data_IF_514863416697
#
_entry.id   IF_514863416697
#
_cell.length_a   1.000
_cell.length_b   1.000
_cell.length_c   1.000
_cell.angle_alpha   90.00
_cell.angle_beta   90.00
_cell.angle_gamma   90.00
#
_symmetry.space_group_name_H-M   'P 1'
#
loop_
_entity.id
_entity.type
_entity.pdbx_description
1 polymer ?
#
# COMPACT_ATOMS: atom_id res chain seq x y z
N UNK A 1 -20.03 -7.53 52.55
CA UNK A 1 -18.91 -8.07 52.19
C UNK A 1 -18.55 -9.38 50.90
N UNK A 2 -18.64 -9.73 49.77
CA UNK A 2 -18.61 -10.78 48.65
C UNK A 2 -18.01 -12.28 49.50
N UNK A 3 -19.13 -13.05 49.27
CA UNK A 3 -19.02 -14.39 49.60
C UNK A 3 -17.50 -15.04 49.31
N UNK A 4 -16.97 -15.05 48.69
CA UNK A 4 -15.65 -15.07 48.06
C UNK A 4 -14.87 -13.88 47.88
N UNK A 5 -13.49 -13.46 48.35
CA UNK A 5 -12.42 -12.96 48.06
C UNK A 5 -12.04 -13.08 46.80
N UNK A 6 -11.69 -11.51 46.14
CA UNK A 6 -11.50 -11.44 44.84
C UNK A 6 -9.77 -12.03 44.91
N UNK A 7 -9.23 -12.66 45.80
CA UNK A 7 -8.24 -12.99 45.31
C UNK A 7 -7.88 -14.24 44.08
N UNK A 8 -6.95 -13.92 43.58
CA UNK A 8 -6.45 -14.59 42.59
C UNK A 8 -6.23 -16.23 42.60
N UNK A 9 -5.87 -16.67 43.98
CA UNK A 9 -5.88 -17.93 44.67
C UNK A 9 -6.61 -18.41 44.29
N UNK A 10 -7.74 -18.25 45.05
CA UNK A 10 -9.13 -18.40 45.01
C UNK A 10 -9.47 -18.80 43.26
N UNK A 11 -9.47 -18.44 42.37
CA UNK A 11 -9.90 -18.53 41.33
C UNK A 11 -9.14 -19.97 40.84
N UNK A 12 -7.91 -20.05 41.24
CA UNK A 12 -7.28 -21.69 41.55
C UNK A 12 -8.19 -22.80 42.39
N UNK A 13 -8.42 -22.64 42.96
CA UNK A 13 -9.34 -23.27 43.93
C UNK A 13 -10.39 -23.86 43.24
N UNK A 14 -11.35 -23.03 42.66
CA UNK A 14 -12.54 -23.10 42.03
C UNK A 14 -12.11 -23.86 40.89
N UNK A 15 -11.23 -23.71 40.04
CA UNK A 15 -11.23 -24.45 38.33
C UNK A 15 -10.47 -25.68 39.22
N UNK A 16 -9.70 -26.37 40.44
CA UNK A 16 -9.56 -27.14 40.59
C UNK A 16 -10.67 -27.87 41.18
N UNK A 17 -11.51 -27.23 41.78
CA UNK A 17 -12.80 -27.72 42.56
C UNK A 17 -13.64 -28.28 40.58
N UNK A 18 -14.29 -27.00 40.11
CA UNK A 18 -14.56 -27.79 38.83
C UNK A 18 -13.97 -28.84 38.18
N UNK A 19 -12.66 -28.93 37.42
CA UNK A 19 -12.49 -30.18 38.02
C UNK A 19 -12.54 -31.56 37.63
N UNK A 20 -12.91 -31.34 39.47
CA UNK A 20 -13.35 -32.52 39.64
C UNK A 20 -14.58 -32.99 40.20
N UNK A 21 -15.72 -31.64 40.37
CA UNK A 21 -17.10 -31.79 40.61
C UNK A 21 -17.91 -30.61 39.74
N UNK A 22 -17.70 -30.58 38.49
CA UNK A 22 -18.41 -29.71 37.51
C UNK A 22 -19.55 -29.35 37.55
N UNK A 23 -20.83 -30.05 38.61
CA UNK A 23 -21.98 -29.78 38.31
C UNK A 23 -22.22 -29.42 40.19
N UNK A 24 -21.39 -29.62 40.42
CA UNK A 24 -21.54 -29.40 42.11
C UNK A 24 -20.87 -27.70 42.06
N UNK A 25 -20.05 -27.46 41.32
CA UNK A 25 -19.35 -26.17 41.41
C UNK A 25 -20.83 -25.29 40.58
N UNK A 26 -20.96 -25.34 39.08
CA UNK A 26 -21.67 -24.92 38.40
C UNK A 26 -23.16 -24.47 39.62
N UNK A 27 -23.49 -25.24 40.17
CA UNK A 27 -25.08 -25.15 40.72
C UNK A 27 -24.54 -24.42 41.94
N UNK A 28 -23.47 -24.01 42.57
CA UNK A 28 -22.75 -23.04 43.51
C UNK A 28 -23.01 -21.81 42.91
N UNK A 29 -22.29 -21.96 41.64
CA UNK A 29 -22.12 -20.52 40.73
C UNK A 29 -23.56 -19.99 40.93
N UNK A 30 -24.50 -20.86 39.86
CA UNK A 30 -25.91 -19.86 40.05
C UNK A 30 -26.18 -19.25 41.08
N UNK A 31 -26.04 -19.77 42.16
CA UNK A 31 -26.64 -19.34 43.51
C UNK A 31 -25.93 -17.99 43.96
N UNK A 32 -24.45 -18.48 43.77
CA UNK A 32 -23.31 -17.12 44.45
C UNK A 32 -23.65 -16.10 43.29
N UNK A 33 -23.60 -16.19 41.74
CA UNK A 33 -24.17 -15.01 41.02
C UNK A 33 -25.67 -14.66 41.50
N UNK A 34 -26.89 -15.05 41.61
CA UNK A 34 -28.25 -14.61 41.72
C UNK A 34 -28.10 -13.80 42.93
N UNK A 35 -26.92 -14.07 44.35
CA UNK A 35 -26.79 -13.79 45.14
C UNK A 35 -25.95 -11.83 44.94
N UNK A 36 -25.36 -11.63 44.17
CA UNK A 36 -24.03 -10.89 43.72
C UNK A 36 -25.10 -9.95 43.27
N UNK A 37 -25.91 -10.27 41.70
CA UNK A 37 -26.86 -9.62 41.30
C UNK A 37 -27.76 -9.38 41.94
N UNK A 38 -28.73 -9.63 42.73
CA UNK A 38 -29.06 -8.92 43.70
C UNK A 38 -28.50 -7.69 44.47
N UNK A 39 -27.48 -7.96 45.12
CA UNK A 39 -26.84 -7.34 46.24
C UNK A 39 -26.08 -6.16 45.71
N UNK A 40 -25.58 -6.27 44.55
CA UNK A 40 -24.71 -5.34 44.16
C UNK A 40 -24.70 -4.65 42.77
N UNK A 41 -26.07 -5.37 42.09
CA UNK A 41 -26.34 -4.93 41.02
C UNK A 41 -25.02 -5.15 40.13
N UNK A 42 -23.84 -6.26 39.85
CA UNK A 42 -23.34 -6.57 39.33
C UNK A 42 -22.33 -8.00 39.76
N UNK A 43 -21.47 -8.21 39.55
CA UNK A 43 -20.85 -9.71 39.13
C UNK A 43 -19.42 -8.91 39.67
N UNK A 44 -18.84 -9.90 40.81
CA UNK A 44 -17.56 -9.55 41.36
C UNK A 44 -17.07 -11.33 40.63
N UNK A 45 -17.96 -11.93 40.81
CA UNK A 45 -17.24 -13.55 40.70
C UNK A 45 -16.39 -13.55 39.39
N UNK A 46 -16.70 -13.02 38.01
CA UNK A 46 -16.01 -13.54 37.00
C UNK A 46 -14.57 -13.21 36.33
N UNK A 47 -13.95 -12.14 37.58
CA UNK A 47 -12.29 -12.34 37.75
C UNK A 47 -11.96 -13.89 37.97
N UNK A 48 -12.95 -14.53 39.15
CA UNK A 48 -12.18 -15.89 39.68
C UNK A 48 -12.78 -17.18 38.55
N UNK A 49 -13.32 -16.57 37.53
CA UNK A 49 -13.41 -17.97 36.65
C UNK A 49 -12.88 -18.43 35.16
N UNK A 50 -11.77 -17.14 35.33
CA UNK A 50 -10.73 -17.52 33.94
C UNK A 50 -9.84 -18.66 34.00
N UNK A 51 -9.67 -19.32 34.96
CA UNK A 51 -9.18 -20.67 34.53
C UNK A 51 -10.13 -21.95 34.66
N UNK A 52 -11.16 -21.69 35.27
CA UNK A 52 -12.28 -22.69 34.71
C UNK A 52 -13.32 -22.84 33.54
N UNK A 53 -12.88 -21.63 32.91
CA UNK A 53 -14.12 -21.47 31.75
C UNK A 53 -13.52 -22.04 30.18
N UNK A 54 -14.23 -23.03 29.70
CA UNK A 54 -14.62 -24.21 29.37
C UNK A 54 -15.88 -23.92 28.28
N UNK A 55 -16.45 -24.79 27.52
CA UNK A 55 -17.15 -24.93 26.97
C UNK A 55 -18.98 -24.71 27.63
N UNK A 56 -18.76 -26.09 28.46
CA UNK A 56 -19.69 -26.31 29.42
C UNK A 56 -20.08 -24.85 30.58
N UNK A 57 -18.63 -24.41 30.78
CA UNK A 57 -19.08 -23.29 32.06
C UNK A 57 -19.71 -21.80 31.13
N UNK A 58 -18.50 -21.67 29.76
CA UNK A 58 -19.47 -20.37 28.85
C UNK A 58 -20.76 -20.71 28.46
N UNK A 59 -21.54 -21.83 28.69
CA UNK A 59 -22.76 -21.92 28.04
C UNK A 59 -23.65 -21.89 29.42
N UNK A 60 -23.39 -22.31 30.46
CA UNK A 60 -24.01 -22.05 31.68
C UNK A 60 -24.04 -20.68 31.94
N UNK A 61 -22.77 -19.45 31.53
CA UNK A 61 -23.10 -18.38 32.06
C UNK A 61 -23.75 -17.67 30.82
N UNK A 62 -23.96 -17.88 29.76
CA UNK A 62 -24.85 -17.26 28.78
C UNK A 62 -26.37 -17.42 28.76
N UNK A 63 -26.36 -19.30 29.31
CA UNK A 63 -27.30 -19.54 29.74
C UNK A 63 -28.22 -18.04 30.46
N UNK A 64 -27.59 -18.55 31.95
CA UNK A 64 -27.70 -17.35 33.18
C UNK A 64 -28.02 -15.98 32.28
N UNK A 65 -27.36 -15.11 31.75
CA UNK A 65 -27.35 -14.01 30.88
C UNK A 65 -28.36 -13.79 30.03
N UNK A 66 -29.21 -14.89 29.59
CA UNK A 66 -30.26 -14.83 29.03
C UNK A 66 -31.87 -15.49 29.99
N UNK A 67 -31.67 -15.62 31.77
CA UNK A 67 -32.68 -15.59 31.73
C UNK A 67 -33.62 -14.52 32.01
N UNK A 68 -34.76 -14.86 31.77
CA UNK A 68 -36.06 -13.94 32.22
C UNK A 68 -36.03 -13.15 33.63
N UNK A 69 -35.98 -12.62 34.00
CA UNK A 69 -35.50 -11.74 34.89
C UNK A 69 -34.35 -11.63 36.00
N UNK A 70 -33.39 -12.32 34.88
CA UNK A 70 -31.89 -11.71 35.69
C UNK A 70 -31.39 -10.21 35.65
N UNK A 71 -30.69 -9.90 36.44
CA UNK A 71 -30.58 -8.13 36.35
C UNK A 71 -29.83 -7.97 35.01
N UNK A 72 -30.15 -6.70 34.26
CA UNK A 72 -29.24 -6.50 33.03
C UNK A 72 -28.01 -6.20 32.96
N UNK A 73 -27.40 -5.66 33.79
CA UNK A 73 -26.54 -5.16 34.12
C UNK A 73 -25.52 -6.38 34.66
N UNK A 74 -25.79 -7.34 35.55
CA UNK A 74 -25.25 -8.34 35.40
C UNK A 74 -25.01 -9.39 34.07
N UNK A 75 -26.06 -9.32 33.10
CA UNK A 75 -25.71 -10.34 32.32
C UNK A 75 -24.82 -9.60 31.54
N UNK A 76 -24.94 -8.07 31.32
CA UNK A 76 -24.25 -7.71 30.84
C UNK A 76 -22.38 -7.36 30.92
N UNK A 77 -22.40 -7.87 32.33
CA UNK A 77 -20.89 -8.49 32.84
C UNK A 77 -20.12 -9.15 32.33
N UNK A 78 -21.51 -10.86 32.29
CA UNK A 78 -21.31 -11.71 32.14
C UNK A 78 -21.51 -11.83 30.31
N UNK A 79 -21.65 -11.10 29.29
CA UNK A 79 -21.54 -11.53 28.38
C UNK A 79 -20.33 -10.73 27.52
N UNK A 80 -19.92 -9.66 28.29
CA UNK A 80 -18.64 -9.18 28.29
C UNK A 80 -17.30 -9.57 28.80
N UNK A 81 -17.44 -11.00 29.82
CA UNK A 81 -16.20 -11.42 29.86
C UNK A 81 -16.53 -12.52 29.09
N UNK A 82 -17.43 -13.24 28.39
CA UNK A 82 -17.43 -14.47 27.62
C UNK A 82 -16.98 -13.90 26.35
N UNK A 83 -17.17 -12.79 25.84
CA UNK A 83 -16.48 -11.65 24.84
C UNK A 83 -14.98 -11.51 24.75
N UNK A 84 -14.37 -11.34 25.82
CA UNK A 84 -13.72 -10.95 26.16
C UNK A 84 -12.34 -12.31 25.72
N UNK A 85 -13.06 -13.78 26.17
CA UNK A 85 -12.35 -15.12 25.40
C UNK A 85 -12.67 -15.44 24.47
N UNK A 86 -13.30 -14.63 23.50
CA UNK A 86 -13.62 -15.16 22.19
C UNK A 86 -14.50 -16.00 21.87
N UNK A 87 -15.73 -16.22 23.25
CA UNK A 87 -16.92 -17.31 23.18
C UNK A 87 -17.56 -17.06 22.07
N UNK A 88 -17.89 -18.31 20.86
CA UNK A 88 -18.60 -17.94 19.95
C UNK A 88 -20.39 -17.94 19.86
N UNK A 89 -20.56 -18.99 20.57
CA UNK A 89 -22.11 -18.79 21.15
C UNK A 89 -22.92 -17.13 21.46
N UNK A 90 -21.78 -16.68 22.56
CA UNK A 90 -21.71 -15.23 23.01
C UNK A 90 -21.92 -14.19 22.03
N UNK A 91 -21.13 -14.28 20.90
CA UNK A 91 -20.85 -13.76 19.93
C UNK A 91 -22.06 -13.18 19.19
N UNK A 92 -22.53 -14.91 18.43
CA UNK A 92 -23.83 -14.89 17.57
C UNK A 92 -24.99 -14.39 18.29
N UNK A 93 -24.80 -14.71 19.63
CA UNK A 93 -26.50 -13.71 20.19
C UNK A 93 -26.20 -12.64 20.64
N UNK A 94 -24.85 -12.04 20.45
CA UNK A 94 -25.25 -10.42 20.58
C UNK A 94 -24.98 -9.80 19.20
N UNK A 95 -25.10 -10.56 18.16
CA UNK A 95 -25.02 -10.20 16.81
C UNK A 95 -26.63 -10.84 16.51
N UNK A 96 -27.26 -11.35 16.86
CA UNK A 96 -28.81 -11.63 16.67
C UNK A 96 -30.05 -10.78 17.82
N UNK A 97 -29.24 -9.54 18.29
CA UNK A 97 -29.88 -9.08 19.38
C UNK A 97 -29.82 -7.44 19.00
N UNK A 98 -28.68 -7.07 17.93
CA UNK A 98 -28.38 -5.65 17.16
C UNK A 98 -29.42 -5.85 15.91
N UNK A 99 -30.56 -4.98 15.95
CA UNK A 99 -31.09 -5.06 14.94
C UNK A 99 -31.41 -3.16 15.03
N UNK A 100 -31.00 -3.01 13.74
CA UNK A 100 -31.03 -1.28 12.85
C UNK A 100 -32.55 -1.37 11.98
N UNK A 101 -32.84 0.20 12.48
CA UNK A 101 -32.76 0.81 13.42
C UNK A 101 -32.83 0.40 15.07
N UNK A 102 -32.13 1.31 15.81
CA UNK A 102 -32.21 1.15 17.06
C UNK A 102 -33.49 0.70 17.71
N UNK A 103 -33.90 -0.29 19.23
CA UNK A 103 -35.28 -0.16 19.22
C UNK A 103 -35.39 1.38 19.88
N UNK A 104 -36.85 1.65 20.22
CA UNK A 104 -37.13 3.04 20.84
C UNK A 104 -36.57 3.04 22.60
N UNK A 105 -36.73 2.06 23.10
CA UNK A 105 -36.59 1.82 24.47
C UNK A 105 -34.95 2.20 25.31
N UNK A 106 -34.60 3.46 25.94
CA UNK A 106 -33.58 3.63 26.27
C UNK A 106 -32.47 2.93 26.73
N UNK A 107 -33.21 1.77 28.08
CA UNK A 107 -32.12 1.26 28.44
C UNK A 107 -32.29 -0.47 27.44
N UNK A 108 -33.15 -0.82 26.91
CA UNK A 108 -33.17 -1.76 25.52
C UNK A 108 -31.71 -1.22 24.52
N UNK A 109 -31.71 0.12 24.30
CA UNK A 109 -30.98 0.37 23.10
C UNK A 109 -29.42 1.08 24.29
N UNK A 110 -29.37 1.42 25.20
CA UNK A 110 -27.79 0.91 26.37
C UNK A 110 -27.17 -0.16 26.52
N UNK A 111 -28.25 -1.48 26.33
CA UNK A 111 -27.82 -2.72 26.46
C UNK A 111 -27.30 -3.19 25.46
N UNK A 112 -28.09 -3.13 23.98
CA UNK A 112 -27.45 -3.35 23.06
C UNK A 112 -26.20 -2.73 21.96
N UNK A 113 -26.02 -1.47 22.80
CA UNK A 113 -24.99 -0.45 22.12
C UNK A 113 -23.48 -0.86 23.08
N UNK A 114 -24.02 -1.63 24.53
CA UNK A 114 -22.95 -1.62 25.28
C UNK A 114 -22.08 -3.23 24.64
N UNK A 115 -23.37 -4.24 24.88
CA UNK A 115 -22.76 -5.24 23.92
C UNK A 115 -22.10 -5.27 22.65
N UNK A 116 -22.48 -4.54 22.17
CA UNK A 116 -21.81 -4.26 20.35
C UNK A 116 -20.48 -3.83 20.97
N UNK A 117 -20.55 -2.37 21.65
CA UNK A 117 -18.93 -1.89 22.15
C UNK A 117 -18.08 -3.01 22.69
N UNK A 118 -18.31 -3.74 23.45
CA UNK A 118 -17.76 -5.09 23.84
C UNK A 118 -17.06 -6.27 22.90
N UNK A 119 -18.42 -6.30 22.10
CA UNK A 119 -18.17 -7.14 20.65
C UNK A 119 -17.14 -6.53 19.95
N UNK A 120 -16.81 -4.66 19.10
CA UNK A 120 -15.88 -4.63 18.63
C UNK A 120 -14.60 -4.68 19.68
N UNK A 121 -14.46 -4.64 20.64
CA UNK A 121 -13.29 -4.64 20.80
C UNK A 121 -12.06 -5.82 21.35
N UNK A 122 -13.14 -6.78 20.88
CA UNK A 122 -12.76 -8.44 20.95
C UNK A 122 -13.01 -8.57 19.15
N UNK A 123 -13.32 -7.76 18.21
CA UNK A 123 -13.46 -8.58 16.94
C UNK A 123 -12.52 -8.88 16.54
N UNK A 124 -13.01 -10.09 15.93
CA UNK A 124 -12.13 -10.68 14.62
C UNK A 124 -12.77 -9.73 13.33
N UNK A 125 -11.82 -10.50 11.99
CA UNK A 125 -12.39 -9.72 11.04
C UNK A 125 -13.68 -10.03 10.68
N UNK A 126 -14.42 -10.76 10.91
CA UNK A 126 -15.76 -11.20 10.79
C UNK A 126 -17.08 -10.60 11.29
N UNK A 127 -16.61 -10.44 12.85
CA UNK A 127 -17.28 -9.79 13.74
C UNK A 127 -17.62 -7.75 13.43
N UNK A 128 -16.41 -7.70 12.55
CA UNK A 128 -15.77 -6.10 12.68
C UNK A 128 -16.29 -6.28 11.19
N UNK A 129 -16.47 -6.75 10.10
CA UNK A 129 -17.23 -6.86 9.25
C UNK A 129 -18.67 -6.24 8.96
N UNK A 130 -19.16 -7.40 9.98
CA UNK A 130 -20.66 -7.12 10.34
C UNK A 130 -20.95 -6.40 11.45
N UNK A 131 -20.18 -5.71 11.92
CA UNK A 131 -20.63 -3.93 12.93
C UNK A 131 -20.24 -2.88 11.93
N UNK A 132 -19.19 -2.95 10.73
CA UNK A 132 -19.21 -1.82 9.51
C UNK A 132 -20.34 -2.13 9.09
N UNK A 133 -20.68 -3.00 8.23
CA UNK A 133 -21.99 -3.21 7.67
C UNK A 133 -23.57 -2.30 8.01
N UNK A 134 -23.45 -2.47 9.64
CA UNK A 134 -24.44 -2.01 10.28
C UNK A 134 -24.17 -0.09 10.30
N UNK A 135 -22.79 0.23 10.98
CA UNK A 135 -22.39 1.16 11.00
C UNK A 135 -22.81 1.97 9.84
N UNK A 136 -22.42 1.29 8.31
CA UNK A 136 -22.63 2.07 7.12
C UNK A 136 -24.29 2.50 7.02
N UNK A 137 -25.16 1.37 7.35
CA UNK A 137 -26.83 1.37 7.27
C UNK A 137 -27.80 2.14 8.37
N UNK A 138 -27.20 2.35 9.27
CA UNK A 138 -27.73 3.83 10.75
C UNK A 138 -26.37 4.54 10.74
N UNK A 139 -25.84 5.59 10.83
CA UNK A 139 -25.13 6.57 11.34
C UNK A 139 -25.44 6.48 12.71
N UNK A 140 -27.15 6.53 13.25
CA UNK A 140 -26.98 6.79 14.78
C UNK A 140 -26.57 5.83 15.51
N UNK A 141 -26.47 4.64 15.05
CA UNK A 141 -25.97 3.36 15.67
C UNK A 141 -24.46 3.65 15.52
N UNK A 142 -24.02 3.71 14.62
CA UNK A 142 -22.09 3.90 14.48
C UNK A 142 -21.83 4.68 15.52
N UNK A 143 -22.40 6.00 15.73
CA UNK A 143 -21.89 6.96 16.33
C UNK A 143 -22.25 6.79 17.91
N UNK A 144 -23.89 5.56 18.09
CA UNK A 144 -23.12 5.54 19.47
C UNK A 144 -22.63 4.26 20.08
N UNK A 145 -22.13 3.42 19.06
CA UNK A 145 -20.96 2.01 19.20
C UNK A 145 -19.93 3.33 19.45
N UNK A 146 -18.86 3.76 18.48
CA UNK A 146 -18.12 4.31 18.91
C UNK A 146 -18.31 5.02 19.91
N UNK A 147 -19.04 6.05 20.53
CA UNK A 147 -19.27 7.32 21.79
C UNK A 147 -19.20 6.30 23.12
N UNK A 148 -19.22 4.46 22.90
CA UNK A 148 -19.26 3.29 23.79
C UNK A 148 -17.94 2.86 23.72
N UNK A 149 -17.55 2.90 22.55
CA UNK A 149 -16.24 2.10 22.54
C UNK A 149 -15.03 2.86 22.83
N UNK A 150 -14.93 4.20 22.92
CA UNK A 150 -13.91 4.90 22.78
C UNK A 150 -12.84 5.09 24.07
N UNK A 151 -13.00 4.39 25.29
CA UNK A 151 -12.65 4.35 26.50
C UNK A 151 -11.55 2.90 26.40
N UNK A 152 -11.52 2.40 25.81
CA UNK A 152 -10.17 0.63 25.74
C UNK A 152 -9.49 1.50 24.55
N UNK A 153 -8.50 1.42 24.98
CA UNK A 153 -7.15 2.05 24.12
C UNK A 153 -6.75 0.66 23.29
N UNK A 154 -7.54 1.24 21.70
CA UNK A 154 -6.86 0.19 20.35
C UNK A 154 -5.72 0.20 20.32
N UNK A 155 -4.69 1.56 21.14
CA UNK A 155 -3.15 0.14 21.50
C UNK A 155 -3.18 -1.05 22.13
N UNK A 156 -3.39 -1.96 20.62
CA UNK A 156 -3.40 -3.25 21.22
C UNK A 156 -4.24 -4.12 20.98
N UNK A 157 -5.66 -3.32 20.28
CA UNK A 157 -6.73 -4.27 19.96
C UNK A 157 -6.60 -4.63 18.68
N UNK A 158 -6.42 -6.21 18.67
CA UNK A 158 -6.26 -6.94 17.55
C UNK A 158 -6.73 -6.43 16.14
N UNK A 159 -8.09 -6.12 16.03
CA UNK A 159 -8.59 -5.81 15.18
C UNK A 159 -8.40 -4.65 13.95
N UNK A 160 -7.79 -3.85 14.42
CA UNK A 160 -7.05 -2.38 13.71
C UNK A 160 -5.97 -3.15 12.79
N UNK A 161 -5.29 -4.13 13.51
CA UNK A 161 -4.22 -5.20 13.00
C UNK A 161 -4.77 -5.66 11.72
N UNK A 162 -5.37 -6.13 11.91
CA UNK A 162 -6.42 -7.41 11.10
C UNK A 162 -6.85 -6.95 9.84
N UNK A 163 -7.50 -5.55 9.99
CA UNK A 163 -8.05 -5.53 8.75
C UNK A 163 -7.68 -4.72 8.13
N UNK A 164 -7.69 -4.77 6.58
CA UNK A 164 -7.33 -4.26 5.30
C UNK A 164 -7.22 -2.63 5.15
N UNK A 165 -6.15 -1.68 4.70
CA UNK A 165 -5.59 -0.93 3.84
C UNK A 165 -6.83 0.08 3.83
N UNK A 166 -7.61 -0.65 2.75
CA UNK A 166 -8.80 -0.37 2.52
C UNK A 166 -10.10 0.22 3.75
N UNK A 167 -10.25 -0.79 4.37
CA UNK A 167 -11.35 -0.82 6.00
C UNK A 167 -10.91 0.39 6.39
N UNK A 168 -9.25 0.69 6.84
CA UNK A 168 -8.94 1.27 7.77
C UNK A 168 -9.32 3.11 7.11
N UNK A 169 -8.96 2.90 5.98
CA UNK A 169 -9.49 4.23 4.85
C UNK A 169 -10.85 4.80 5.13
N UNK A 170 -11.53 3.70 4.81
CA UNK A 170 -12.89 4.10 4.92
C UNK A 170 -13.34 4.25 6.55
N UNK A 171 -13.19 3.83 7.38
CA UNK A 171 -13.20 3.87 8.80
C UNK A 171 -12.36 5.29 9.09
N UNK A 172 -11.17 5.67 8.75
CA UNK A 172 -11.17 7.21 9.20
C UNK A 172 -11.73 8.45 8.39
N UNK A 173 -12.09 8.02 6.90
CA UNK A 173 -13.12 9.35 6.24
C UNK A 173 -14.16 8.99 7.29
N UNK A 174 -14.66 7.84 7.55
CA UNK A 174 -16.62 8.03 8.22
C UNK A 174 -16.09 8.92 9.60
N UNK A 175 -15.30 8.41 10.33
CA UNK A 175 -14.99 9.24 11.89
C UNK A 175 -14.62 10.40 11.15
N UNK A 176 -14.31 11.18 10.28
CA UNK A 176 -13.42 12.59 10.29
C UNK A 176 -14.73 13.46 9.87
N UNK A 177 -15.53 12.27 9.41
CA UNK A 177 -17.02 13.32 8.94
C UNK A 177 -17.83 13.62 10.45
N UNK A 178 -17.69 12.24 10.94
CA UNK A 178 -18.64 11.96 12.20
C UNK A 178 -18.51 12.55 13.82
N UNK A 179 -17.10 12.72 13.64
CA UNK A 179 -16.50 13.44 14.36
C UNK A 179 -15.00 14.30 13.86
N UNK A 180 -15.52 15.49 13.91
CA UNK A 180 -14.15 16.33 13.18
C UNK A 180 -13.55 16.90 14.26
N UNK A 181 -12.12 16.71 13.58
CA UNK A 181 -10.94 17.60 14.01
C UNK A 181 -11.09 18.88 14.85
N UNK A 182 -12.28 19.66 14.35
CA UNK A 182 -12.15 21.29 15.22
C UNK A 182 -13.26 20.95 16.12
N UNK A 183 -14.14 20.28 16.94
CA UNK A 183 -14.64 19.87 17.55
C UNK A 183 -14.14 18.84 18.03
N UNK A 184 -13.54 17.78 17.64
CA UNK A 184 -12.55 16.61 18.81
C UNK A 184 -11.36 16.82 18.82
N UNK A 185 -10.90 18.14 19.41
CA UNK A 185 -9.49 18.35 19.83
C UNK A 185 -9.54 18.55 21.26
N UNK A 186 -8.22 18.24 21.63
CA UNK A 186 -7.35 18.50 23.20
C UNK A 186 -7.53 20.18 22.91
N UNK A 187 -8.40 20.16 24.37
CA UNK A 187 -8.21 22.16 24.60
C UNK A 187 -6.71 21.98 24.80
N UNK A 188 -6.83 23.61 24.70
CA UNK A 188 -5.53 24.22 24.76
C UNK A 188 -5.57 24.33 26.34
N UNK A 189 -3.88 23.31 27.18
CA UNK A 189 -3.76 23.57 28.65
C UNK A 189 -4.54 22.03 29.12
N UNK A 190 -3.43 21.26 29.78
CA UNK A 190 -3.59 19.80 30.21
C UNK A 190 -4.88 19.70 31.35
N UNK A 191 -6.01 18.88 30.37
CA UNK A 191 -7.52 18.15 31.68
C UNK A 191 -7.15 17.23 31.18
N UNK A 192 -8.59 16.75 32.29
CA UNK A 192 -9.36 15.39 32.50
C UNK A 192 -9.64 14.57 31.41
N UNK A 193 -9.04 13.92 31.04
CA UNK A 193 -9.61 13.38 29.31
C UNK A 193 -10.97 13.07 29.20
N UNK A 194 -11.43 13.72 28.27
CA UNK A 194 -13.00 13.93 27.69
C UNK A 194 -13.23 12.60 26.74
N UNK A 195 -15.13 12.18 26.86
CA UNK A 195 -15.21 11.64 25.71
C UNK A 195 -14.95 12.08 24.31
N UNK A 196 -14.91 13.19 23.89
CA UNK A 196 -14.54 14.35 23.02
C UNK A 196 -13.26 13.55 22.47
N UNK A 197 -11.96 14.14 23.54
CA UNK A 197 -10.50 13.85 23.38
C UNK A 197 -10.37 12.47 23.37
N UNK A 198 -10.91 11.54 23.61
CA UNK A 198 -10.84 9.80 23.48
C UNK A 198 -11.34 9.54 22.13
N UNK A 199 -11.88 10.00 21.25
CA UNK A 199 -12.66 9.75 20.32
C UNK A 199 -11.95 10.55 19.12
N UNK A 200 -11.16 11.47 19.05
CA UNK A 200 -10.18 12.15 18.40
C UNK A 200 -8.77 11.90 18.57
N UNK A 201 -8.33 10.89 20.03
CA UNK A 201 -7.21 10.12 19.72
C UNK A 201 -7.23 8.79 19.05
N UNK A 202 -8.59 8.08 18.77
CA UNK A 202 -8.98 6.94 18.49
C UNK A 202 -9.26 7.26 16.98
N UNK A 203 -9.79 7.98 16.09
CA UNK A 203 -10.13 8.45 15.04
C UNK A 203 -7.84 8.74 14.56
N UNK A 204 -7.51 9.21 15.23
CA UNK A 204 -5.84 9.92 14.88
C UNK A 204 -5.18 8.32 15.06
N UNK A 205 -5.30 7.39 15.86
CA UNK A 205 -4.77 6.37 15.90
C UNK A 205 -4.92 5.38 14.53
N UNK A 206 -6.60 5.37 14.18
CA UNK A 206 -6.78 4.63 12.73
C UNK A 206 -5.77 4.66 11.48
N UNK A 207 -5.45 6.15 11.68
CA UNK A 207 -4.61 6.80 10.42
C UNK A 207 -3.30 6.10 10.42
N UNK A 208 -2.85 6.56 11.87
CA UNK A 208 -1.21 5.75 12.23
C UNK A 208 -1.49 4.29 11.85
N UNK A 209 -2.58 3.33 11.81
CA UNK A 209 -2.52 2.22 12.14
C UNK A 209 -2.84 1.68 10.35
N UNK A 210 -2.86 2.36 9.57
CA UNK A 210 -3.09 2.67 8.32
C UNK A 210 -1.76 2.65 7.64
N UNK A 211 -1.17 3.98 7.99
CA UNK A 211 0.66 4.19 8.15
C UNK A 211 1.45 3.22 8.40
N UNK A 212 0.96 2.88 9.24
CA UNK A 212 2.30 1.57 10.16
C UNK A 212 2.09 0.34 9.21
N UNK A 213 1.04 -0.49 8.61
CA UNK A 213 0.97 -0.95 7.70
C UNK A 213 2.02 -1.25 6.57
N UNK A 214 2.84 0.45 6.27
CA UNK A 214 3.60 0.77 5.67
C UNK A 214 4.28 0.07 4.33
N UNK A 215 3.15 -0.26 3.00
CA UNK A 215 2.69 -0.86 2.01
C UNK A 215 2.86 0.07 0.81
N UNK A 216 3.07 -0.57 -0.61
CA UNK A 216 2.88 0.24 -1.66
C UNK A 216 1.07 0.44 -1.44
N UNK A 217 0.12 0.28 -0.84
CA UNK A 217 -0.87 0.12 -1.03
C UNK A 217 -1.85 1.13 0.25
N UNK A 218 -1.04 1.12 1.22
CA UNK A 218 -0.95 2.32 2.45
C UNK A 218 -0.51 3.80 1.96
N UNK A 219 0.23 3.68 0.82
CA UNK A 219 -0.04 5.59 0.00
C UNK A 219 -0.56 5.52 -1.04
N UNK A 220 -1.74 4.45 -1.39
CA UNK A 220 -2.68 4.40 -2.16
C UNK A 220 -4.13 5.58 -1.66
N UNK A 221 -4.09 4.01 -0.30
CA UNK A 221 -4.93 4.75 0.66
C UNK A 221 -5.00 5.82 1.49
N UNK A 222 -3.62 6.01 1.86
CA UNK A 222 -3.69 7.93 2.31
C UNK A 222 -4.37 8.35 1.33
N UNK A 223 -3.86 8.54 -0.32
CA UNK A 223 -3.75 9.53 -0.98
C UNK A 223 -5.47 9.39 -1.13
N UNK A 224 -5.91 8.20 -1.73
CA UNK A 224 -7.50 8.56 -1.39
C UNK A 224 -8.55 9.27 -0.47
N UNK A 225 -7.81 9.29 0.84
CA UNK A 225 -8.46 9.79 2.09
C UNK A 225 -8.05 11.22 2.08
N UNK A 226 -6.94 11.61 1.52
CA UNK A 226 -6.47 13.05 1.21
C UNK A 226 -7.71 13.83 0.08
N UNK A 227 -8.32 12.89 -1.04
CA UNK A 227 -8.87 13.40 -1.92
C UNK A 227 -10.32 13.57 -1.59
N UNK A 228 -10.87 12.20 -0.76
CA UNK A 228 -12.21 12.33 -0.06
C UNK A 228 -12.10 13.68 1.39
N UNK A 229 -11.33 13.98 1.64
CA UNK A 229 -11.53 15.16 2.79
C UNK A 229 -10.17 15.95 2.41
N UNK A 230 -10.79 16.87 1.45
CA UNK A 230 -9.73 18.01 0.72
C UNK A 230 -8.90 18.91 1.49
N UNK A 231 -10.25 19.59 2.65
CA UNK A 231 -10.45 20.72 3.52
C UNK A 231 -9.49 20.55 4.29
N UNK A 232 -9.02 19.51 4.58
CA UNK A 232 -7.64 18.48 5.57
C UNK A 232 -5.90 18.56 5.14
N UNK A 233 -5.67 19.70 4.94
CA UNK A 233 -4.45 20.00 4.03
C UNK A 233 -3.34 19.04 4.09
N UNK A 234 -3.59 18.98 5.60
CA UNK A 234 -1.94 17.92 6.20
C UNK A 234 -2.01 16.69 5.69
N UNK A 235 -3.63 16.36 5.80
CA UNK A 235 -3.52 15.14 5.15
C UNK A 235 -2.65 14.54 3.94
N UNK A 236 -2.58 15.74 2.80
CA UNK A 236 -1.64 15.12 1.54
C UNK A 236 -0.48 15.68 2.10
N UNK A 237 -0.38 17.12 2.66
CA UNK A 237 0.79 17.78 2.95
C UNK A 237 1.99 17.36 3.74
N UNK A 238 1.44 16.50 4.67
CA UNK A 238 2.32 16.06 5.95
C UNK A 238 1.92 14.17 5.48
N UNK A 239 0.73 13.59 5.93
CA UNK A 239 0.46 11.96 6.37
C UNK A 239 0.92 11.23 5.29
N UNK A 240 0.63 11.87 3.86
CA UNK A 240 1.30 10.96 2.45
C UNK A 240 2.45 10.80 2.33
N UNK A 241 3.09 12.37 2.57
CA UNK A 241 4.53 12.23 2.70
C UNK A 241 5.63 11.44 3.65
N UNK A 242 4.73 11.11 4.82
CA UNK A 242 4.96 10.20 5.91
C UNK A 242 4.98 8.76 5.65
N UNK A 243 3.64 8.89 5.21
CA UNK A 243 3.72 7.44 4.28
C UNK A 243 4.50 6.69 3.14
N UNK A 244 4.78 7.30 2.41
CA UNK A 244 5.93 7.52 1.26
C UNK A 244 7.31 7.14 2.53
N UNK A 245 7.53 7.81 3.23
CA UNK A 245 8.66 7.61 3.81
C UNK A 245 9.02 6.25 4.50
N UNK A 246 7.79 5.75 5.29
CA UNK A 246 7.70 4.42 6.18
C UNK A 246 7.45 3.62 4.84
N UNK A 247 7.14 3.36 4.07
CA UNK A 247 7.10 2.62 2.93
C UNK A 247 8.48 2.55 2.76
N UNK A 248 9.12 3.36 2.21
CA UNK A 248 10.77 3.08 1.33
C UNK A 248 11.28 2.64 2.52
N UNK A 249 11.44 3.49 3.85
CA UNK A 249 11.90 2.64 5.24
C UNK A 249 11.92 1.15 5.34
N UNK A 250 10.55 0.71 5.07
CA UNK A 250 10.26 -0.72 5.17
C UNK A 250 10.29 -1.20 3.90
N UNK A 251 10.48 -1.19 2.94
CA UNK A 251 10.84 -2.02 1.54
C UNK A 251 12.63 -1.40 1.50
N UNK A 252 13.34 -0.74 2.14
CA UNK A 252 14.53 -0.75 2.31
C UNK A 252 15.17 -2.53 2.05
N UNK A 253 16.17 -2.63 1.15
CA UNK A 253 16.97 -3.74 0.96
C UNK A 253 18.17 -3.11 1.01
N UNK A 254 18.94 -3.11 2.26
CA UNK A 254 20.31 -3.10 2.20
C UNK A 254 21.34 -3.68 0.96
N UNK A 255 22.19 -3.13 0.69
CA UNK A 255 22.93 -4.35 -0.45
C UNK A 255 24.22 -5.15 0.68
N UNK A 256 24.57 -6.03 -0.21
CA UNK A 256 25.39 -7.06 0.56
C UNK A 256 26.49 -6.43 1.00
N UNK A 257 27.00 -6.62 1.75
CA UNK A 257 28.31 -6.42 2.11
C UNK A 257 29.68 -6.46 1.70
N UNK A 258 29.73 -7.92 0.87
CA UNK A 258 30.38 -7.54 -0.25
C UNK A 258 30.46 -7.10 -1.69
N UNK A 259 28.80 -6.50 -2.22
CA UNK A 259 28.78 -5.51 -2.91
C UNK A 259 29.06 -3.94 -2.74
N UNK A 260 29.26 -4.03 -1.18
CA UNK A 260 29.41 -3.01 -0.88
C UNK A 260 30.88 -2.47 -1.20
N UNK A 261 32.00 -3.38 -1.06
CA UNK A 261 33.36 -3.70 -1.47
C UNK A 261 33.61 -3.25 -2.94
N UNK A 262 33.15 -4.66 -3.73
CA UNK A 262 33.04 -4.24 -4.97
C UNK A 262 32.61 -2.65 -5.48
N UNK A 263 31.62 -1.87 -5.09
CA UNK A 263 31.33 -0.75 -5.60
C UNK A 263 32.84 0.37 -4.96
N UNK A 264 33.60 0.20 -3.67
CA UNK A 264 34.44 0.87 -3.78
C UNK A 264 35.90 0.56 -4.27
N UNK A 265 35.71 -1.10 -4.96
CA UNK A 265 36.70 -1.15 -6.05
C UNK A 265 36.49 -0.65 -7.27
N UNK A 266 35.64 -0.77 -7.78
CA UNK A 266 35.53 -0.49 -8.96
C UNK A 266 34.46 0.93 -9.35
N UNK A 267 34.62 2.45 -9.55
CA UNK A 267 33.94 3.45 -9.59
C UNK A 267 32.70 3.40 -10.62
N UNK A 268 32.98 2.38 -11.52
CA UNK A 268 32.29 2.66 -12.59
C UNK A 268 30.75 1.24 -12.07
N UNK A 269 30.52 0.77 -10.95
CA UNK A 269 29.63 0.01 -10.66
C UNK A 269 28.73 1.31 -9.83
N UNK A 270 27.18 0.89 -10.27
CA UNK A 270 26.13 1.24 -9.33
C UNK A 270 26.07 0.32 -8.94
N UNK A 271 24.70 0.39 -7.86
CA UNK A 271 23.69 -0.20 -6.95
C UNK A 271 22.61 0.37 -7.21
N UNK A 272 21.87 -0.54 -7.80
CA UNK A 272 20.78 -0.40 -8.67
C UNK A 272 19.25 -1.24 -7.77
N UNK A 273 19.02 -0.08 -6.92
CA UNK A 273 17.61 -0.34 -5.97
C UNK A 273 16.18 0.12 -5.98
N UNK A 274 16.51 0.91 -7.15
CA UNK A 274 14.96 1.63 -7.88
C UNK A 274 15.04 1.29 -9.58
N UNK A 275 13.70 1.46 -9.96
CA UNK A 275 13.37 1.07 -11.62
C UNK A 275 13.94 3.42 -11.84
N UNK A 276 14.08 3.94 -11.05
CA UNK A 276 14.30 5.36 -11.07
C UNK A 276 16.39 5.19 -11.27
N UNK A 277 16.43 4.59 -10.67
CA UNK A 277 18.22 4.66 -10.41
C UNK A 277 18.49 3.93 -11.69
N UNK A 278 18.08 2.62 -12.14
CA UNK A 278 17.96 2.34 -13.23
C UNK A 278 17.79 2.76 -14.65
N UNK A 279 16.65 3.47 -14.67
CA UNK A 279 16.37 4.58 -15.60
C UNK A 279 17.36 5.27 -15.77
N UNK A 280 18.19 5.84 -14.93
CA UNK A 280 19.12 7.13 -14.96
C UNK A 280 20.44 6.43 -15.25
N UNK A 281 20.87 5.02 -15.18
CA UNK A 281 22.14 4.24 -15.77
C UNK A 281 21.61 3.92 -17.15
N UNK A 282 20.55 3.97 -17.54
CA UNK A 282 20.47 3.54 -18.72
C UNK A 282 20.43 4.87 -19.58
N UNK A 283 19.79 5.74 -19.22
CA UNK A 283 20.04 7.36 -19.90
C UNK A 283 21.50 7.54 -20.08
N UNK A 284 22.33 7.86 -18.70
CA UNK A 284 23.96 7.29 -18.60
C UNK A 284 24.52 6.66 -20.09
N UNK A 285 24.01 5.85 -20.04
CA UNK A 285 24.67 4.43 -21.10
C UNK A 285 24.04 5.00 -23.04
N UNK A 286 22.92 5.89 -23.06
CA UNK A 286 22.22 6.17 -23.95
C UNK A 286 23.42 7.32 -24.29
N UNK A 287 23.37 8.43 -23.40
CA UNK A 287 24.59 9.37 -23.75
C UNK A 287 25.74 9.16 -24.32
N UNK A 288 26.69 7.32 -23.61
CA UNK A 288 27.59 7.50 -24.26
C UNK A 288 27.54 6.74 -25.22
N UNK A 289 26.34 5.80 -25.90
CA UNK A 289 26.22 5.54 -26.51
C UNK A 289 26.45 6.71 -27.85
N UNK A 290 26.17 7.80 -27.58
CA UNK A 290 25.90 9.28 -28.77
C UNK A 290 27.27 9.29 -28.84
N UNK A 291 28.05 9.60 -27.67
CA UNK A 291 29.30 9.69 -28.07
C UNK A 291 30.29 8.08 -28.56
N UNK A 292 30.03 7.60 -28.54
CA UNK A 292 30.85 6.37 -29.28
C UNK A 292 30.05 6.48 -30.72
N UNK A 293 28.66 7.16 -31.32
CA UNK A 293 28.61 7.34 -32.44
C UNK A 293 29.12 8.10 -33.17
N UNK A 294 29.75 9.30 -32.59
CA UNK A 294 30.37 10.25 -33.16
C UNK A 294 31.92 10.50 -32.50
N UNK A 295 32.40 9.36 -32.15
CA UNK A 295 34.16 9.56 -31.61
C UNK A 295 34.90 9.60 -32.54
N UNK A 296 36.17 10.17 -32.43
CA UNK A 296 37.05 10.89 -33.75
C UNK A 296 37.53 9.48 -34.34
N UNK A 297 38.27 8.40 -33.44
CA UNK A 297 38.71 7.54 -33.83
C UNK A 297 38.36 6.54 -34.99
N UNK A 298 36.96 6.35 -34.66
CA UNK A 298 36.27 5.06 -35.34
C UNK A 298 34.86 5.77 -34.89
N UNK A 299 34.53 6.46 -35.73
CA UNK A 299 32.94 6.80 -35.17
C UNK A 299 31.90 6.01 -35.72
N UNK A 300 31.00 5.26 -35.31
CA UNK A 300 29.74 4.26 -35.44
C UNK A 300 28.64 4.79 -35.85
N UNK A 301 28.98 5.74 -35.86
CA UNK A 301 27.22 6.76 -36.74
C UNK A 301 27.52 6.00 -38.07
N UNK A 302 28.61 5.51 -38.83
CA UNK A 302 28.20 5.06 -40.31
C UNK A 302 27.60 4.22 -40.49
N UNK A 303 27.57 3.20 -39.12
CA UNK A 303 26.55 1.86 -38.91
C UNK A 303 25.16 1.81 -39.49
N UNK A 304 24.28 3.44 -39.01
CA UNK A 304 23.86 3.84 -39.29
C UNK A 304 23.16 4.50 -40.23
N UNK A 305 23.61 4.39 -41.54
CA UNK A 305 23.99 5.29 -42.80
C UNK A 305 24.13 3.96 -43.95
N UNK A 306 23.20 4.11 -44.93
CA UNK A 306 23.23 3.42 -46.15
C UNK A 306 23.73 4.30 -47.13
N UNK A 307 24.78 3.89 -47.70
CA UNK A 307 25.80 4.44 -48.80
C UNK A 307 25.65 3.68 -50.10
N UNK A 308 25.29 4.33 -50.98
CA UNK A 308 25.98 4.17 -52.41
C UNK A 308 27.22 4.70 -53.12
N UNK A 309 27.95 4.17 -53.18
CA UNK A 309 29.70 4.27 -53.45
C UNK A 309 29.66 4.00 -55.14
N UNK A 310 28.53 3.53 -56.24
CA UNK A 310 28.87 2.80 -57.24
C UNK A 310 29.53 3.84 -58.39
N UNK A 311 29.50 4.92 -57.91
CA UNK A 311 29.75 5.83 -59.23
C UNK A 311 31.26 6.65 -58.30
N UNK A 312 32.05 6.59 -59.23
CA UNK A 312 33.36 7.00 -59.08
C UNK A 312 33.71 8.17 -58.98
N UNK A 313 33.01 9.27 -59.90
CA UNK A 313 33.04 10.45 -60.07
C UNK A 313 31.89 11.67 -59.30
N UNK A 314 30.87 11.00 -58.81
CA UNK A 314 29.61 11.71 -58.00
C UNK A 314 30.00 11.40 -56.96
N UNK A 315 29.32 12.45 -56.03
CA UNK A 315 28.90 12.55 -54.58
C UNK A 315 28.70 11.34 -54.24
N UNK A 316 28.99 10.44 -52.61
CA UNK A 316 27.97 9.63 -52.12
C UNK A 316 26.88 10.02 -51.74
N UNK A 317 26.12 8.96 -52.58
CA UNK A 317 24.46 9.32 -52.08
C UNK A 317 24.27 8.18 -50.57
N UNK A 318 23.84 9.45 -49.70
CA UNK A 318 23.53 8.67 -48.30
C UNK A 318 22.42 8.88 -47.74
N UNK A 319 21.75 7.63 -47.25
CA UNK A 319 20.47 8.07 -46.23
C UNK A 319 20.40 6.86 -45.26
N UNK A 320 19.41 7.91 -43.72
CA UNK A 320 19.48 6.63 -43.01
C UNK A 320 18.89 5.03 -42.85
N UNK A 321 19.55 4.40 -42.25
CA UNK A 321 18.85 2.78 -41.87
C UNK A 321 17.98 3.22 -41.40
N UNK A 322 17.22 1.83 -41.25
CA UNK A 322 15.99 2.02 -40.23
C UNK A 322 15.32 2.19 -38.91
N UNK A 323 14.43 1.89 -38.18
CA UNK A 323 14.49 1.62 -36.90
C UNK A 323 14.95 0.26 -36.21
N UNK A 324 14.70 -0.26 -36.95
CA UNK A 324 15.65 -1.61 -35.97
C UNK A 324 16.98 -1.50 -36.58
N UNK A 325 17.42 -0.80 -37.57
CA UNK A 325 19.08 -1.27 -37.53
C UNK A 325 19.38 -0.16 -36.33
N UNK A 326 18.65 0.46 -36.05
CA UNK A 326 18.94 1.65 -34.65
C UNK A 326 18.98 0.61 -33.62
N UNK A 327 17.83 0.39 -33.29
CA UNK A 327 17.12 -0.60 -32.35
C UNK A 327 18.38 -1.79 -32.09
N UNK A 328 18.74 -2.63 -32.92
CA UNK A 328 19.85 -3.07 -33.10
C UNK A 328 21.36 -2.50 -32.17
N UNK A 329 21.67 -1.64 -33.12
CA UNK A 329 23.10 -1.15 -32.61
C UNK A 329 23.17 -0.59 -30.73
N UNK A 330 21.41 -0.01 -30.60
CA UNK A 330 21.81 0.51 -29.41
C UNK A 330 21.43 -0.78 -28.31
N UNK A 331 21.16 -1.74 -28.75
CA UNK A 331 20.91 -2.83 -27.69
C UNK A 331 22.09 -3.94 -27.60
N UNK A 332 22.42 -3.27 -28.82
CA UNK A 332 24.04 -4.45 -28.87
C UNK A 332 24.85 -3.21 -27.65
N UNK A 333 24.75 -2.06 -27.77
CA UNK A 333 26.19 -1.16 -27.24
C UNK A 333 25.40 -1.07 -25.41
N UNK A 334 23.97 -1.38 -25.33
CA UNK A 334 23.44 -1.07 -23.76
C UNK A 334 24.07 -2.66 -22.98
N UNK A 335 23.95 -3.71 -24.08
CA UNK A 335 24.33 -4.83 -23.38
C UNK A 335 25.43 -5.20 -22.86
N UNK A 336 26.89 -4.52 -23.58
CA UNK A 336 27.83 -4.48 -23.69
C UNK A 336 27.80 -3.32 -22.28
N UNK A 337 27.73 -1.95 -22.39
CA UNK A 337 28.12 -0.79 -21.63
C UNK A 337 27.66 -1.35 -20.30
N UNK A 338 26.28 -1.76 -19.77
CA UNK A 338 25.41 -2.48 -19.14
C UNK A 338 26.61 -3.37 -18.24
N UNK A 339 26.96 -4.26 -19.02
CA UNK A 339 27.52 -5.65 -18.41
C UNK A 339 28.79 -5.51 -18.03
N UNK A 340 29.79 -4.67 -18.50
CA UNK A 340 31.11 -4.38 -18.42
C UNK A 340 31.55 -3.59 -17.18
N UNK A 341 31.06 -2.43 -17.33
CA UNK A 341 30.33 -1.83 -16.03
C UNK A 341 29.91 -2.07 -14.86
N UNK A 342 29.53 -3.96 -14.91
CA UNK A 342 28.92 -4.45 -13.34
C UNK A 342 28.21 -3.65 -12.83
N UNK A 343 26.94 -2.48 -13.27
CA UNK A 343 26.07 -1.74 -12.54
C UNK A 343 24.91 -2.59 -12.04
N UNK A 344 24.92 -3.93 -12.06
CA UNK A 344 24.36 -4.87 -11.08
C UNK A 344 25.11 -5.10 -10.43
N UNK A 345 25.26 -4.78 -8.86
CA UNK A 345 26.39 -5.43 -7.82
C UNK A 345 24.83 -6.61 -7.48
N UNK A 346 25.36 -7.72 -7.51
CA UNK A 346 24.57 -9.19 -6.86
C UNK A 346 23.02 -9.19 -7.43
N UNK A 347 22.78 -8.91 -8.88
CA UNK A 347 21.45 -8.80 -9.16
C UNK A 347 22.10 -8.97 -10.87
N UNK A 348 20.71 -9.78 -11.69
CA UNK A 348 20.73 -10.42 -12.84
C UNK A 348 20.08 -9.07 -13.97
N UNK A 349 21.10 -8.45 -14.43
CA UNK A 349 20.13 -7.87 -16.03
C UNK A 349 20.17 -8.74 -17.08
N UNK A 350 18.74 -8.87 -17.47
CA UNK A 350 18.21 -9.12 -18.77
C UNK A 350 17.99 -7.91 -19.90
N UNK A 351 18.52 -7.50 -20.95
CA UNK A 351 18.51 -6.64 -22.07
C UNK A 351 17.64 -7.96 -23.42
N UNK A 352 16.08 -7.73 -23.28
CA UNK A 352 15.14 -8.54 -24.54
C UNK A 352 14.57 -7.74 -25.47
N UNK A 353 14.61 -8.16 -26.60
CA UNK A 353 13.90 -7.45 -27.61
C UNK A 353 11.89 -8.17 -27.18
N UNK A 354 10.93 -7.39 -27.36
CA UNK A 354 9.84 -7.83 -26.92
C UNK A 354 8.89 -8.07 -28.57
N UNK A 355 9.20 -6.82 -28.76
CA UNK A 355 9.14 -6.74 -30.49
C UNK A 355 9.91 -6.44 -31.11
N UNK A 356 9.92 -6.35 -32.84
CA UNK A 356 11.05 -5.68 -33.21
C UNK A 356 11.95 -4.51 -32.96
N UNK A 357 11.28 -3.53 -32.34
CA UNK A 357 11.97 -2.34 -32.26
C UNK A 357 11.86 -2.19 -31.19
N UNK A 358 11.47 -2.61 -29.84
CA UNK A 358 11.59 -2.18 -28.27
C UNK A 358 12.38 -3.10 -27.38
N UNK A 359 13.00 -2.47 -26.42
CA UNK A 359 14.18 -2.75 -25.77
C UNK A 359 13.52 -2.71 -24.51
N UNK A 360 13.54 -4.24 -23.70
CA UNK A 360 13.05 -3.86 -22.76
C UNK A 360 14.62 -4.64 -21.25
N UNK A 361 14.44 -3.85 -20.77
CA UNK A 361 16.16 -3.81 -20.15
C UNK A 361 15.28 -4.31 -18.31
N UNK A 362 15.66 -5.51 -17.99
CA UNK A 362 14.72 -6.03 -16.62
C UNK A 362 16.16 -6.37 -15.37
N UNK A 363 16.39 -6.19 -14.29
CA UNK A 363 17.75 -6.19 -13.49
C UNK A 363 16.12 -7.13 -11.81
N UNK A 364 16.76 -8.33 -12.47
CA UNK A 364 16.49 -9.16 -11.10
C UNK A 364 16.69 -9.02 -9.57
N UNK A 365 16.52 -8.66 -8.48
CA UNK A 365 16.52 -8.68 -7.63
C UNK A 365 16.81 -9.73 -6.60
N UNK A 366 17.27 -9.89 -5.59
CA UNK A 366 16.87 -10.92 -4.35
C UNK A 366 16.23 -10.26 -3.17
N UNK A 367 15.46 -11.21 -2.29
CA UNK A 367 14.96 -10.30 -1.09
C UNK A 367 16.11 -10.94 -0.07
N UNK A 368 15.74 -11.08 1.45
CA UNK A 368 16.51 -11.05 2.49
C UNK A 368 16.88 -12.56 2.44
N UNK A 369 15.75 -13.27 2.19
CA UNK A 369 15.83 -14.88 2.08
C UNK A 369 16.34 -15.70 0.70
N UNK A 370 17.12 -14.47 -0.24
CA UNK A 370 17.48 -14.97 -1.39
C UNK A 370 16.27 -15.56 -2.57
N UNK A 371 15.41 -15.28 -1.95
CA UNK A 371 14.34 -15.53 -3.07
C UNK A 371 14.27 -14.17 -4.16
N UNK A 372 14.47 -14.37 -5.54
CA UNK A 372 13.78 -13.43 -6.36
C UNK A 372 12.31 -12.25 -6.23
N UNK A 373 13.03 -11.66 -6.12
CA UNK A 373 12.12 -10.14 -6.02
C UNK A 373 11.57 -9.58 -7.87
N UNK A 374 10.46 -8.91 -7.28
CA UNK A 374 10.10 -8.35 -9.05
C UNK A 374 10.72 -7.64 -9.31
N UNK A 375 11.60 -7.70 -10.55
CA UNK A 375 12.40 -7.10 -11.82
C UNK A 375 12.35 -5.52 -11.74
N UNK A 376 13.42 -4.85 -11.39
CA UNK A 376 12.99 -3.26 -12.12
C UNK A 376 13.11 -3.34 -13.62
N UNK A 377 12.03 -2.58 -14.05
CA UNK A 377 11.98 -2.40 -15.46
C UNK A 377 11.87 -1.50 -16.07
N UNK A 378 12.72 -1.14 -17.29
CA UNK A 378 12.85 -0.03 -18.43
C UNK A 378 12.71 -0.47 -19.52
N UNK A 379 11.46 0.50 -20.24
CA UNK A 379 10.97 0.03 -21.60
C UNK A 379 11.97 1.32 -22.43
N UNK A 380 12.03 0.88 -23.68
CA UNK A 380 12.60 2.17 -24.52
C UNK A 380 12.10 1.85 -25.99
N UNK A 381 11.13 3.05 -26.32
CA UNK A 381 10.48 3.05 -27.60
C UNK A 381 11.07 3.87 -28.23
N UNK A 382 11.63 3.11 -29.50
CA UNK A 382 12.38 3.53 -30.95
C UNK A 382 11.51 3.95 -31.93
N UNK A 383 11.75 5.49 -32.49
CA UNK A 383 10.94 6.08 -33.64
C UNK A 383 11.80 6.95 -34.07
N UNK A 384 12.02 6.63 -35.48
CA UNK A 384 12.72 7.53 -36.33
C UNK A 384 12.23 8.89 -36.51
N UNK A 385 13.04 9.91 -36.94
CA UNK A 385 12.48 11.23 -37.27
C UNK A 385 11.34 11.91 -38.25
N UNK A 386 11.53 10.12 -38.71
CA UNK A 386 10.44 9.94 -40.33
C UNK A 386 9.37 9.29 -40.16
N UNK A 387 9.02 9.21 -39.10
CA UNK A 387 7.63 8.40 -38.35
C UNK A 387 6.70 8.91 -38.43
N UNK A 388 5.28 8.49 -38.77
CA UNK A 388 4.21 8.97 -39.18
C UNK A 388 3.48 9.48 -37.52
N UNK A 389 3.72 8.30 -36.45
CA UNK A 389 2.92 8.33 -35.59
C UNK A 389 4.37 8.94 -34.59
N UNK A 390 5.07 9.91 -34.83
CA UNK A 390 6.37 10.53 -33.61
C UNK A 390 5.62 11.25 -32.93
N UNK A 391 4.47 12.19 -32.93
CA UNK A 391 4.02 13.02 -31.78
C UNK A 391 3.32 11.96 -31.09
N UNK A 392 2.96 10.56 -31.17
CA UNK A 392 1.28 10.52 -30.48
C UNK A 392 1.83 8.91 -29.93
N UNK A 393 3.19 8.37 -30.53
CA UNK A 393 3.85 7.19 -30.17
C UNK A 393 3.77 6.90 -28.69
N UNK A 394 4.63 8.06 -28.39
CA UNK A 394 5.09 8.34 -26.73
C UNK A 394 3.72 7.74 -26.21
N UNK A 395 2.73 8.52 -25.81
CA UNK A 395 1.48 8.68 -25.41
C UNK A 395 1.02 7.17 -25.54
N UNK A 396 0.62 7.20 -27.00
CA UNK A 396 -0.64 5.93 -27.49
C UNK A 396 0.49 4.64 -26.98
N UNK A 397 1.92 4.39 -27.52
CA UNK A 397 2.85 3.33 -27.66
C UNK A 397 2.85 2.98 -26.17
N UNK A 398 3.82 4.00 -26.36
CA UNK A 398 4.78 3.73 -24.83
C UNK A 398 4.14 3.77 -23.58
N UNK A 399 3.49 5.02 -23.27
CA UNK A 399 2.45 5.17 -22.09
C UNK A 399 1.16 4.19 -21.73
N UNK A 400 0.76 4.25 -22.82
CA UNK A 400 -1.12 3.92 -23.27
C UNK A 400 -1.13 2.05 -23.09
N UNK A 401 0.21 1.46 -23.58
CA UNK A 401 -0.29 0.05 -24.08
C UNK A 401 1.42 -0.45 -23.21
N UNK A 402 2.56 0.22 -23.35
CA UNK A 402 3.44 -0.85 -22.62
C UNK A 402 3.81 -0.71 -21.55
N UNK A 403 3.55 0.31 -21.13
CA UNK A 403 3.65 0.66 -19.47
C UNK A 403 2.49 0.05 -18.62
N UNK A 404 0.94 0.47 -19.09
CA UNK A 404 0.22 0.07 -18.39
C UNK A 404 0.04 -1.32 -18.46
N UNK A 405 0.10 -2.35 -19.45
CA UNK A 405 -0.08 -3.97 -19.46
C UNK A 405 1.00 -4.67 -18.83
N UNK A 406 2.25 -3.88 -18.99
CA UNK A 406 3.57 -4.76 -18.22
C UNK A 406 4.05 -4.69 -16.73
N UNK A 407 3.28 -3.99 -16.31
CA UNK A 407 3.57 -3.38 -14.46
C UNK A 407 4.66 -2.85 -14.64
N UNK A 408 5.40 -1.61 -15.70
CA UNK A 408 6.81 -1.24 -15.64
C UNK A 408 6.01 0.47 -16.14
N UNK A 409 6.72 1.05 -14.58
CA UNK A 409 6.40 2.41 -14.71
C UNK A 409 7.31 3.32 -15.46
N UNK A 410 8.57 2.83 -16.17
CA UNK A 410 9.60 3.61 -16.30
C UNK A 410 9.46 3.45 -17.88
N UNK A 411 9.42 4.47 -18.88
CA UNK A 411 9.57 4.53 -19.90
C UNK A 411 10.56 5.41 -20.38
N UNK A 412 11.51 5.24 -21.79
CA UNK A 412 12.24 5.92 -22.56
C UNK A 412 12.07 6.03 -24.25
N UNK A 413 11.39 7.33 -24.61
CA UNK A 413 10.87 7.48 -25.84
C UNK A 413 12.32 8.15 -26.62
N UNK A 414 12.82 7.15 -27.23
CA UNK A 414 14.29 7.13 -27.81
C UNK A 414 14.13 7.79 -29.60
N UNK A 415 14.50 8.85 -30.09
CA UNK A 415 14.13 9.46 -31.52
C UNK A 415 15.37 9.61 -31.85
N UNK A 416 15.76 8.69 -32.88
CA UNK A 416 16.67 8.79 -34.01
C UNK A 416 16.29 9.86 -34.84
N UNK A 417 17.42 10.84 -34.32
CA UNK A 417 17.15 12.23 -35.20
C UNK A 417 18.15 12.60 -36.69
N UNK A 418 18.33 12.15 -37.98
CA UNK A 418 18.83 12.17 -39.00
C UNK A 418 18.75 13.43 -40.22
N UNK A 419 18.34 14.35 -39.37
CA UNK A 419 17.93 15.56 -40.38
C UNK A 419 18.92 16.01 -40.73
N UNK A 420 19.67 16.41 -41.63
CA UNK A 420 21.46 16.94 -41.88
C UNK A 420 21.34 16.40 -43.58
N UNK A 421 22.25 17.62 -43.97
CA UNK A 421 22.87 17.28 -45.03
C UNK A 421 23.40 16.32 -45.88
N UNK A 422 23.78 15.22 -44.59
CA UNK A 422 24.42 14.19 -45.16
C UNK A 422 23.36 12.85 -45.93
N UNK A 423 21.79 13.38 -45.61
CA UNK A 423 20.93 12.85 -45.78
C UNK A 423 20.23 13.19 -47.63
N UNK A 424 21.49 12.81 -48.86
CA UNK A 424 21.05 13.17 -49.65
C UNK A 424 20.17 12.76 -50.81
N UNK A 425 19.89 11.05 -50.90
CA UNK A 425 19.36 10.12 -51.63
C UNK A 425 17.91 11.18 -51.80
N UNK A 426 17.68 11.63 -53.09
CA UNK A 426 15.90 11.96 -53.49
C UNK A 426 15.19 11.20 -54.09
N UNK A 427 15.10 9.67 -53.87
CA UNK A 427 14.74 8.54 -53.78
C UNK A 427 13.95 8.49 -52.51
N UNK A 428 14.61 8.42 -51.25
CA UNK A 428 13.96 8.06 -49.83
C UNK A 428 12.78 9.23 -49.55
N UNK A 429 11.67 8.84 -49.73
CA UNK A 429 10.54 10.08 -49.46
C UNK A 429 10.25 10.01 -47.71
N UNK A 430 11.10 8.88 -47.06
CA UNK A 430 10.99 9.51 -45.78
C UNK A 430 11.62 10.98 -45.43
N UNK A 431 12.65 11.52 -46.09
CA UNK A 431 13.14 12.67 -45.81
C UNK A 431 12.32 14.21 -46.28
N UNK A 432 10.86 13.57 -46.71
CA UNK A 432 9.93 14.42 -46.83
C UNK A 432 9.15 14.43 -45.61
N UNK A 433 9.16 13.50 -44.83
CA UNK A 433 8.35 13.38 -43.67
C UNK A 433 8.29 13.73 -42.29
N UNK A 434 10.18 14.45 -42.35
CA UNK A 434 10.56 14.67 -41.14
C UNK A 434 9.61 16.18 -40.90
N UNK A 435 9.75 16.15 -39.74
CA UNK A 435 8.92 17.56 -39.19
C UNK A 435 10.09 18.79 -39.78
N UNK A 436 9.59 19.89 -39.82
CA UNK A 436 10.35 20.98 -40.34
C UNK A 436 11.10 22.01 -38.40
N UNK A 437 11.58 21.17 -37.97
CA UNK A 437 11.93 21.70 -36.50
C UNK A 437 13.70 21.59 -36.31
N UNK A 438 14.50 22.05 -35.99
CA UNK A 438 16.16 22.16 -35.59
C UNK A 438 15.96 20.82 -34.55
N UNK A 439 16.96 20.22 -34.72
CA UNK A 439 16.77 19.36 -33.48
C UNK A 439 16.86 20.02 -31.86
N UNK A 440 17.14 20.77 -31.59
CA UNK A 440 16.61 21.74 -30.57
C UNK A 440 15.25 21.55 -29.90
N UNK A 441 14.49 22.64 -31.12
CA UNK A 441 13.13 22.35 -30.71
C UNK A 441 12.83 20.70 -30.97
N UNK A 442 12.80 20.18 -31.47
CA UNK A 442 12.59 18.72 -31.52
C UNK A 442 13.06 18.60 -29.39
N UNK A 443 13.98 18.32 -29.46
CA UNK A 443 14.16 18.31 -27.77
C UNK A 443 13.48 18.35 -26.86
N UNK A 444 12.77 19.92 -26.80
CA UNK A 444 12.64 20.81 -25.97
C UNK A 444 11.14 20.63 -26.14
N UNK A 445 10.49 19.95 -27.38
CA UNK A 445 9.27 19.84 -27.72
C UNK A 445 9.28 18.35 -26.80
N UNK A 446 9.73 17.26 -27.31
CA UNK A 446 9.47 15.94 -26.71
C UNK A 446 9.65 15.82 -25.02
N UNK A 447 10.52 16.74 -24.56
CA UNK A 447 10.54 16.42 -23.31
C UNK A 447 9.57 17.10 -22.38
N UNK A 448 9.08 18.42 -23.38
CA UNK A 448 7.63 18.90 -22.49
C UNK A 448 6.21 17.66 -22.53
N UNK A 449 6.19 16.88 -23.89
CA UNK A 449 5.36 15.61 -23.98
C UNK A 449 5.96 14.62 -22.64
N UNK A 450 6.71 14.65 -22.07
CA UNK A 450 7.27 13.36 -21.68
C UNK A 450 6.93 13.51 -20.31
N UNK A 451 7.50 15.05 -19.88
CA UNK A 451 7.26 16.01 -18.56
C UNK A 451 5.86 15.88 -18.34
N UNK A 452 4.66 16.10 -19.32
CA UNK A 452 3.28 16.12 -19.32
C UNK A 452 2.43 14.61 -19.62
N UNK A 453 3.47 13.78 -19.75
CA UNK A 453 2.90 12.60 -19.67
C UNK A 453 3.27 11.72 -18.18
N UNK A 454 4.04 12.27 -17.71
CA UNK A 454 4.68 11.76 -16.92
C UNK A 454 3.85 12.30 -15.44
N UNK A 455 3.29 13.18 -15.26
CA UNK A 455 2.30 13.81 -14.45
C UNK A 455 0.89 12.67 -14.26
N UNK A 456 0.62 12.10 -15.50
CA UNK A 456 -0.73 11.42 -15.46
C UNK A 456 -0.26 9.88 -15.50
N UNK A 457 0.80 8.98 -16.01
CA UNK A 457 1.13 7.80 -15.92
C UNK A 457 2.06 7.26 -15.61
N UNK A 458 3.21 7.71 -16.00
CA UNK A 458 4.18 6.77 -15.61
C UNK A 458 5.50 7.58 -15.55
N UNK A 459 6.65 7.58 -15.14
CA UNK A 459 7.86 8.19 -15.19
C UNK A 459 8.21 7.91 -16.28
N UNK A 460 8.36 8.69 -17.37
CA UNK A 460 8.92 8.90 -19.13
C UNK A 460 9.88 9.96 -18.99
N UNK A 461 10.89 9.60 -20.00
CA UNK A 461 12.12 10.53 -20.40
C UNK A 461 12.25 10.43 -21.89
N UNK A 462 12.62 11.28 -22.62
CA UNK A 462 12.83 11.45 -23.87
C UNK A 462 14.38 11.45 -24.58
N UNK A 463 14.90 10.81 -25.63
CA UNK A 463 16.13 11.22 -25.91
C UNK A 463 16.28 11.08 -27.43
N UNK A 464 17.07 12.12 -27.72
CA UNK A 464 17.27 12.46 -29.54
C UNK A 464 18.84 11.90 -29.42
N UNK A 465 18.99 11.27 -30.72
CA UNK A 465 20.28 10.62 -30.76
C UNK A 465 21.09 11.55 -32.30
#
# INVERSE_FOLDING_TARGET
MPLVSNDRENGKIIALAYKHAPNEVIATLDVLIDNEAQRYNGLLINDLLEDCLDERMSKFLLDKAQQQGFSPKAASEIIRFLLHHNDKATKEYVKSKIQVPLPTGEQEKAEIISSAASLLQNAVREDWEFLWDLILKDNEFGRALVFRAHDSPLRGSSVLQDISEFQLADLFIWLTKEFPPEEYKHPEGGGTVTPQISIGDWRDAVIRGLMEKGTAETCRQVERVANALPQYKWIKQYTLIEARRITTQKSWQPPEVNNLFKLVENHDLRLINSPDELMDSVLDSIARFQQVLHSQQQPRVIRLWNQDRRRKKQPVISWPKDELDLSDELASHLNDDLKDRGIFVGREMVVTRVNRLDIHIKVFGRDQLGRPTDPSKVIIEIKGCWHSELDTAMETQLAGRYLSTNGCHHGIYLIGWFNCDAWNDPSDSRKQKVPNLTLTQAKEKFEQQAEALSAKHAVLNTELL
#
